data_IF_961629134249
#
_entry.id   IF_961629134249
#
_cell.length_a   1.000
_cell.length_b   1.000
_cell.length_c   1.000
_cell.angle_alpha   90.00
_cell.angle_beta   90.00
_cell.angle_gamma   90.00
#
_symmetry.space_group_name_H-M   'P 1'
#
loop_
_entity.id
_entity.type
_entity.pdbx_description
1 polymer ?
#
# COMPACT_ATOMS: atom_id res chain seq x y z
N UNK A 1 14.94 15.01 14.81
CA UNK A 1 15.28 13.93 14.30
C UNK A 1 15.04 14.57 12.77
N UNK A 2 16.42 14.28 11.87
CA UNK A 2 16.32 14.24 10.42
C UNK A 2 15.32 14.11 10.06
N UNK A 3 14.76 14.23 8.73
CA UNK A 3 13.39 13.83 8.08
C UNK A 3 14.12 13.32 6.74
N UNK A 4 13.58 11.80 6.17
CA UNK A 4 13.90 11.68 5.16
C UNK A 4 13.57 12.02 3.67
N UNK A 5 14.28 12.04 3.02
CA UNK A 5 14.60 12.87 1.56
C UNK A 5 14.21 12.54 0.73
N UNK A 6 14.51 11.15 0.71
CA UNK A 6 14.44 10.20 -0.02
C UNK A 6 13.35 9.56 -0.19
N UNK A 7 12.58 9.53 -1.61
CA UNK A 7 10.72 8.81 -2.15
C UNK A 7 10.64 7.33 -1.60
N UNK A 8 12.07 6.71 -2.33
CA UNK A 8 12.11 5.52 -2.49
C UNK A 8 11.89 4.47 -1.01
N UNK A 9 12.91 5.15 -0.06
CA UNK A 9 13.12 4.79 1.44
C UNK A 9 11.71 5.12 2.20
N UNK A 10 11.09 6.60 1.64
CA UNK A 10 10.19 6.80 2.60
C UNK A 10 9.50 5.65 2.05
N UNK A 11 8.97 5.11 0.91
CA UNK A 11 8.18 4.24 0.56
C UNK A 11 8.06 3.34 1.03
N UNK A 12 9.23 2.56 1.28
CA UNK A 12 9.16 1.54 1.86
C UNK A 12 9.32 0.95 3.21
N UNK A 13 10.00 1.81 3.61
CA UNK A 13 9.97 1.97 5.43
C UNK A 13 7.90 2.46 5.64
N UNK A 14 7.62 3.08 4.87
CA UNK A 14 6.02 3.36 4.99
C UNK A 14 4.89 2.33 4.84
N UNK A 15 5.85 1.76 3.83
CA UNK A 15 4.60 0.37 3.45
C UNK A 15 5.13 -0.76 4.35
N UNK A 16 6.15 -0.75 4.51
CA UNK A 16 6.21 -2.47 5.63
C UNK A 16 5.89 -1.60 7.07
N UNK A 17 6.03 -0.40 7.27
CA UNK A 17 4.87 -0.43 8.43
C UNK A 17 3.36 -0.34 8.79
N UNK A 18 2.97 0.53 7.19
CA UNK A 18 1.57 0.26 6.98
C UNK A 18 0.88 -1.52 7.10
N UNK A 19 1.91 -2.29 6.48
CA UNK A 19 1.86 -3.65 5.83
C UNK A 19 1.50 -4.55 7.38
N UNK A 20 2.63 -3.87 8.78
CA UNK A 20 2.40 -4.48 9.91
C UNK A 20 0.89 -4.00 10.79
N UNK A 21 0.45 -2.83 10.32
CA UNK A 21 -0.79 -2.67 11.20
C UNK A 21 -2.14 -3.40 10.52
N UNK A 22 -1.92 -3.60 8.54
CA UNK A 22 -2.94 -4.36 8.22
C UNK A 22 -2.70 -5.82 8.54
N UNK A 23 -1.83 -6.40 8.99
CA UNK A 23 -1.66 -8.13 8.82
C UNK A 23 -1.82 -7.81 11.23
N UNK A 24 -1.57 -7.38 11.51
CA UNK A 24 -2.45 -7.15 13.24
C UNK A 24 -3.75 -6.90 13.11
N UNK A 25 -4.50 -6.29 12.19
CA UNK A 25 -5.75 -6.23 11.84
C UNK A 25 -6.34 -7.60 11.77
N UNK A 26 -5.34 -8.10 10.33
CA UNK A 26 -5.96 -9.24 10.22
C UNK A 26 -6.09 -10.23 10.83
N UNK A 27 -5.01 -10.20 11.73
CA UNK A 27 -4.62 -11.56 13.04
C UNK A 27 -6.05 -11.33 14.01
N UNK A 28 -6.37 -10.50 14.26
CA UNK A 28 -7.21 -10.08 15.21
C UNK A 28 -8.80 -10.06 14.41
N UNK A 29 -9.01 -10.59 13.16
CA UNK A 29 -10.47 -10.73 12.53
C UNK A 29 -10.14 -12.30 12.55
N UNK A 30 -9.18 -12.85 12.25
CA UNK A 30 -9.06 -14.43 12.25
C UNK A 30 -8.71 -14.89 14.12
N UNK A 31 -8.37 -14.25 14.76
CA UNK A 31 -8.60 -14.70 16.46
C UNK A 31 -10.15 -14.65 16.75
N UNK A 32 -11.23 -13.36 16.22
CA UNK A 32 -12.20 -13.79 17.03
C UNK A 32 -12.99 -14.52 15.30
N UNK A 33 -12.67 -15.03 14.90
CA UNK A 33 -13.38 -15.74 13.75
C UNK A 33 -14.20 -15.39 13.04
N UNK A 34 -13.71 -13.76 12.88
CA UNK A 34 -14.40 -13.00 11.52
C UNK A 34 -14.12 -13.73 10.16
N UNK A 35 -12.96 -13.92 9.95
CA UNK A 35 -12.10 -14.45 8.22
C UNK A 35 -11.06 -15.22 9.01
N UNK A 36 -10.63 -16.27 8.09
CA UNK A 36 -9.87 -17.24 7.54
C UNK A 36 -8.66 -16.77 6.82
N UNK A 37 -8.96 -15.89 5.63
CA UNK A 37 -7.59 -15.19 4.83
C UNK A 37 -6.84 -13.91 5.39
N UNK A 38 -5.87 -14.28 5.04
CA UNK A 38 -4.86 -12.98 5.26
C UNK A 38 -3.76 -12.30 4.21
N UNK A 39 -3.69 -11.65 4.02
CA UNK A 39 -2.36 -10.89 2.74
C UNK A 39 -1.30 -11.85 2.63
N UNK A 40 -0.87 -12.45 3.53
CA UNK A 40 0.17 -13.49 3.17
C UNK A 40 0.41 -14.86 2.85
N UNK A 41 -1.61 -15.31 2.27
CA UNK A 41 -1.53 -16.50 2.28
C UNK A 41 -2.08 -15.94 0.73
N UNK A 42 -2.20 -14.88 0.41
CA UNK A 42 -2.91 -14.63 -0.84
C UNK A 42 -1.27 -14.07 -1.69
N UNK A 43 -0.41 -13.43 -1.07
CA UNK A 43 0.67 -13.22 -1.31
C UNK A 43 2.14 -15.01 -2.29
N UNK A 44 1.71 -15.97 -1.11
CA UNK A 44 1.82 -17.20 -0.77
C UNK A 44 1.67 -17.82 -2.76
N UNK A 45 0.10 -17.52 -2.33
CA UNK A 45 -0.53 -18.55 -4.07
C UNK A 45 0.13 -17.78 -4.99
N UNK A 46 0.81 -16.76 -5.40
CA UNK A 46 1.11 -16.33 -6.55
C UNK A 46 2.48 -16.84 -7.08
N UNK A 47 3.26 -17.65 -6.09
CA UNK A 47 4.40 -18.26 -6.23
C UNK A 47 3.79 -20.15 -6.38
N UNK A 48 3.13 -20.20 -5.16
CA UNK A 48 2.44 -21.85 -4.69
C UNK A 48 1.19 -22.22 -4.85
N UNK A 49 1.14 -23.30 -5.13
CA UNK A 49 0.01 -24.53 -5.11
C UNK A 49 -0.41 -24.29 -4.04
N UNK A 50 -1.67 -24.13 -3.90
CA UNK A 50 -2.72 -23.87 -2.77
C UNK A 50 -2.45 -24.86 -1.27
N UNK A 51 -1.94 -25.90 -1.55
CA UNK A 51 -1.86 -27.15 -0.66
C UNK A 51 -0.10 -26.97 0.27
N UNK A 52 0.67 -26.01 -0.28
CA UNK A 52 2.05 -25.46 -0.09
C UNK A 52 1.70 -24.32 0.81
N UNK A 53 0.78 -23.05 0.72
CA UNK A 53 0.79 -22.26 1.25
C UNK A 53 1.35 -22.41 2.76
N UNK A 54 0.05 -22.92 3.36
CA UNK A 54 0.34 -23.27 4.88
C UNK A 54 1.72 -24.05 5.37
N UNK A 55 2.37 -24.59 4.55
CA UNK A 55 4.20 -25.12 5.01
C UNK A 55 4.51 -24.23 5.46
N UNK A 56 5.89 -24.20 6.30
CA UNK A 56 6.50 -23.82 7.12
C UNK A 56 7.12 -22.52 5.87
N UNK A 57 7.75 -23.52 4.67
CA UNK A 57 8.44 -22.84 3.98
C UNK A 57 7.09 -21.79 2.71
N UNK A 58 5.99 -22.33 2.76
CA UNK A 58 4.91 -21.18 1.85
C UNK A 58 4.91 -20.48 3.11
N UNK A 59 4.61 -20.55 4.42
CA UNK A 59 4.72 -18.99 5.07
C UNK A 59 5.55 -18.30 4.95
N UNK A 60 6.76 -18.82 5.40
CA UNK A 60 8.29 -17.98 4.65
C UNK A 60 8.10 -17.05 3.16
N UNK A 61 7.36 -17.92 2.17
CA UNK A 61 7.58 -16.72 0.98
C UNK A 61 6.51 -16.36 1.15
N UNK A 62 5.19 -16.66 1.52
CA UNK A 62 4.14 -15.63 1.59
C UNK A 62 4.24 -14.26 2.47
N UNK A 63 5.11 -14.64 3.64
CA UNK A 63 5.43 -13.61 4.60
C UNK A 63 6.42 -12.33 3.70
N UNK A 64 7.42 -13.10 3.16
CA UNK A 64 8.45 -11.86 1.83
C UNK A 64 7.45 -11.65 1.24
N UNK A 65 7.00 -12.28 -0.01
CA UNK A 65 6.40 -12.11 -1.33
C UNK A 65 5.12 -10.36 -0.28
N UNK A 66 4.56 -10.73 0.86
CA UNK A 66 2.97 -9.60 1.34
C UNK A 66 4.72 -8.10 1.14
N UNK A 67 5.00 -8.38 1.98
CA UNK A 67 6.28 -7.25 2.29
C UNK A 67 7.28 -6.75 1.00
N UNK A 68 7.23 -7.55 0.47
CA UNK A 68 8.27 -6.66 -0.66
C UNK A 68 6.63 -6.15 -1.61
N UNK A 69 5.47 -6.37 -1.88
CA UNK A 69 4.48 -6.01 -2.48
C UNK A 69 3.81 -4.66 -1.57
N UNK A 70 3.81 -4.87 -0.01
CA UNK A 70 3.62 -3.73 0.55
C UNK A 70 5.16 -2.21 0.47
N UNK A 71 6.49 -2.97 0.14
CA UNK A 71 7.35 -1.95 0.19
C UNK A 71 6.97 -1.55 -1.26
N UNK A 72 6.64 -1.62 -2.48
CA UNK A 72 6.58 -1.29 -3.41
C UNK A 72 5.72 -0.60 -3.74
N UNK A 73 4.15 -0.81 -2.92
CA UNK A 73 2.53 -0.17 -2.88
C UNK A 73 3.24 1.26 -2.25
N UNK A 74 3.94 1.16 -1.20
CA UNK A 74 4.65 1.81 -0.10
C UNK A 74 5.24 3.20 -1.28
N UNK A 75 6.38 2.70 -2.17
CA UNK A 75 7.10 3.08 -2.87
C UNK A 75 5.73 4.23 -3.90
N UNK A 76 5.02 3.45 -4.99
CA UNK A 76 4.02 4.09 -5.30
C UNK A 76 3.26 5.40 -5.38
N UNK A 77 2.59 4.65 -3.74
CA UNK A 77 1.49 5.88 -2.81
C UNK A 77 2.81 6.98 -2.56
N UNK A 78 4.20 6.90 -2.37
CA UNK A 78 4.32 8.33 -1.95
C UNK A 78 4.67 9.12 -3.46
N UNK A 79 4.76 8.03 -4.41
CA UNK A 79 5.00 8.93 -5.57
C UNK A 79 3.67 9.67 -5.54
N UNK A 80 2.63 8.63 -5.81
CA UNK A 80 0.78 9.48 -6.00
C UNK A 80 0.82 10.84 -4.80
N UNK A 81 1.23 10.65 -3.65
CA UNK A 81 1.50 11.61 -2.53
C UNK A 81 1.83 13.08 -3.11
N UNK A 82 2.93 12.63 -3.81
CA UNK A 82 3.82 13.86 -4.12
C UNK A 82 3.27 14.89 -5.63
N UNK A 83 2.30 14.13 -6.15
CA UNK A 83 1.46 14.85 -6.96
C UNK A 83 0.01 15.56 -6.30
N UNK A 84 -0.66 14.58 -5.29
CA UNK A 84 -1.45 15.30 -4.75
C UNK A 84 -1.96 16.08 -3.51
N UNK A 85 -0.38 16.36 -3.02
CA UNK A 85 -0.05 16.85 -1.71
C UNK A 85 -0.65 16.05 -0.36
N UNK A 86 -0.26 16.66 0.51
CA UNK A 86 -0.71 16.33 2.30
C UNK A 86 -1.64 16.60 2.80
N UNK A 87 -2.87 17.56 2.24
CA UNK A 87 -4.13 17.66 2.53
C UNK A 87 -4.65 16.33 2.29
N UNK A 88 -5.28 16.50 3.61
CA UNK A 88 -6.81 15.33 3.54
C UNK A 88 -6.06 13.82 3.73
N UNK A 89 -4.69 13.61 3.95
CA UNK A 89 -3.71 12.34 3.79
C UNK A 89 -4.97 11.12 5.03
N UNK A 90 -5.28 11.34 5.67
CA UNK A 90 -6.11 9.91 6.30
C UNK A 90 -7.09 9.47 4.98
N UNK A 91 -8.09 10.64 4.69
CA UNK A 91 -9.06 9.96 3.45
C UNK A 91 -8.35 10.05 2.15
N UNK A 92 -7.66 10.28 1.82
CA UNK A 92 -5.87 10.04 0.49
C UNK A 92 -5.54 8.52 0.83
N UNK A 93 -5.19 8.31 2.09
CA UNK A 93 -4.47 7.12 2.92
C UNK A 93 -5.85 5.85 2.45
N UNK A 94 -6.70 6.10 3.36
CA UNK A 94 -7.80 5.01 2.70
C UNK A 94 -7.89 4.88 1.71
N UNK A 95 -8.51 5.82 0.76
CA UNK A 95 -8.80 5.66 -0.61
C UNK A 95 -7.39 5.17 -1.51
N UNK A 96 -6.28 5.33 -1.45
CA UNK A 96 -5.31 4.65 -1.96
C UNK A 96 -5.61 2.84 -1.30
N UNK A 97 -5.03 2.91 -0.05
CA UNK A 97 -5.43 1.22 0.46
C UNK A 97 -6.56 0.76 -0.14
N UNK A 98 -7.79 1.01 -1.01
CA UNK A 98 -9.20 0.58 -1.07
C UNK A 98 -8.90 0.29 -2.41
N UNK A 99 -7.84 1.14 -3.27
CA UNK A 99 -7.77 1.40 -4.81
C UNK A 99 -6.32 0.17 -4.37
N UNK A 100 -5.62 0.15 -3.64
CA UNK A 100 -4.83 -1.45 -3.82
C UNK A 100 -5.44 -2.75 -3.53
N UNK A 101 -6.33 -2.42 -2.70
CA UNK A 101 -7.37 -4.07 -2.21
C UNK A 101 -8.01 -4.34 -3.95
N UNK A 102 -8.62 -3.25 -4.76
CA UNK A 102 -9.37 -3.70 -5.43
C UNK A 102 -8.50 -4.38 -6.40
N UNK A 103 -7.36 -3.26 -6.78
CA UNK A 103 -6.20 -4.18 -7.69
C UNK A 103 -5.71 -5.08 -7.74
N UNK A 104 -5.25 -5.37 -6.06
CA UNK A 104 -4.62 -6.63 -6.21
C UNK A 104 -5.90 -7.71 -5.82
N UNK A 105 -6.90 -8.09 -5.35
CA UNK A 105 -7.39 -8.86 -5.24
C UNK A 105 -8.75 -8.83 -5.69
N UNK A 106 -9.54 -7.71 -6.23
CA UNK A 106 -10.49 -7.96 -7.17
C UNK A 106 -9.46 -8.33 -8.55
N UNK A 107 -9.53 -7.49 -9.15
CA UNK A 107 -8.95 -7.75 -10.55
C UNK A 107 -7.63 -8.53 -10.99
N UNK A 108 -6.29 -8.65 -9.97
CA UNK A 108 -5.10 -9.42 -10.60
C UNK A 108 -5.66 -10.73 -9.55
N UNK A 109 -6.15 -10.99 -9.02
CA UNK A 109 -6.48 -12.12 -8.33
C UNK A 109 -7.59 -12.92 -9.26
N UNK A 110 -8.43 -12.27 -9.69
CA UNK A 110 -9.39 -12.60 -10.15
C UNK A 110 -9.09 -13.06 -11.96
N UNK A 111 -7.68 -12.13 -12.36
CA UNK A 111 -7.25 -12.68 -13.70
C UNK A 111 -5.96 -13.78 -13.08
N UNK A 112 -6.11 -14.53 -11.94
CA UNK A 112 -5.86 -15.67 -11.93
C UNK A 112 -4.21 -15.62 -10.83
N UNK A 113 -3.62 -14.46 -10.80
CA UNK A 113 -2.77 -14.11 -10.25
C UNK A 113 -2.21 -14.90 -8.93
N UNK A 114 -3.52 -15.77 -8.42
CA UNK A 114 -2.93 -16.09 -6.93
C UNK A 114 -3.72 -17.47 -6.49
N UNK A 115 -3.49 -18.65 -6.51
CA UNK A 115 -4.10 -19.57 -6.00
C UNK A 115 -5.40 -19.50 -4.82
N UNK A 116 -5.22 -18.56 -4.15
CA UNK A 116 -6.49 -18.13 -3.35
C UNK A 116 -7.00 -17.03 -3.43
N UNK A 117 -8.31 -17.55 -4.73
CA UNK A 117 -9.06 -16.76 -5.12
C UNK A 117 -10.16 -18.38 -5.85
N UNK A 118 -11.27 -17.56 -5.45
CA UNK A 118 -12.39 -16.71 -4.92
C UNK A 118 -12.61 -16.49 -3.76
N UNK A 119 -12.61 -15.49 -2.89
CA UNK A 119 -12.46 -15.26 -1.92
C UNK A 119 -14.33 -15.42 -1.16
N UNK A 120 -14.24 -15.72 0.26
CA UNK A 120 -15.82 -15.75 0.95
C UNK A 120 -16.00 -14.06 1.05
N UNK A 121 -17.56 -13.72 0.70
CA UNK A 121 -17.71 -12.61 1.58
C UNK A 121 -17.02 -11.89 2.52
N UNK A 122 -17.17 -12.92 3.68
CA UNK A 122 -16.69 -11.94 5.26
C UNK A 122 -15.11 -11.87 5.21
N UNK A 123 -14.04 -12.54 4.63
CA UNK A 123 -12.81 -12.68 4.32
C UNK A 123 -12.39 -11.36 3.11
N UNK A 124 -13.42 -11.24 2.17
CA UNK A 124 -13.52 -9.93 0.98
C UNK A 124 -13.31 -8.52 2.15
N UNK A 125 -14.51 -8.88 3.27
CA UNK A 125 -14.72 -7.45 3.94
C UNK A 125 -13.28 -7.19 4.86
N UNK A 126 -12.94 -8.14 5.63
CA UNK A 126 -12.20 -8.45 6.50
C UNK A 126 -10.89 -7.54 5.57
N UNK A 127 -10.32 -8.46 4.43
CA UNK A 127 -9.08 -7.41 3.71
C UNK A 127 -9.46 -6.40 3.41
N UNK A 128 -10.67 -5.92 3.44
CA UNK A 128 -10.99 -4.50 2.28
C UNK A 128 -10.58 -3.57 4.03
N UNK A 129 -10.65 -4.12 5.01
CA UNK A 129 -11.10 -3.14 6.12
C UNK A 129 -9.46 -3.38 6.34
N UNK A 130 -8.64 -4.49 6.46
CA UNK A 130 -6.79 -4.09 6.70
C UNK A 130 -6.45 -3.40 5.99
N UNK A 131 -6.91 -3.13 4.36
CA UNK A 131 -6.22 -2.53 3.25
C UNK A 131 -6.66 -0.84 3.89
N UNK A 132 -7.36 -0.56 4.50
CA UNK A 132 -7.70 0.76 4.66
C UNK A 132 -6.84 1.11 6.16
N UNK A 133 -6.53 -0.11 6.66
CA UNK A 133 -5.78 0.62 7.98
C UNK A 133 -4.10 0.31 7.09
N UNK A 134 -4.00 -0.38 6.67
CA UNK A 134 -2.90 -0.08 5.58
C UNK A 134 -2.60 0.91 4.65
N UNK A 135 -3.54 1.67 4.25
CA UNK A 135 -3.15 2.93 3.20
C UNK A 135 -3.26 4.19 4.38
N UNK A 136 -3.82 3.73 5.17
CA UNK A 136 -3.93 5.19 6.42
C UNK A 136 -3.08 4.91 7.46
N UNK A 137 -2.41 4.04 7.32
CA UNK A 137 -0.91 3.61 8.05
C UNK A 137 0.17 4.68 7.78
N UNK A 138 0.09 3.49 6.30
CA UNK A 138 1.55 3.90 5.49
C UNK A 138 1.43 5.63 5.43
N UNK A 139 0.64 5.81 4.84
CA UNK A 139 0.45 7.52 4.59
C UNK A 139 0.64 8.77 6.17
N UNK A 140 -0.10 7.76 7.50
CA UNK A 140 0.51 8.60 8.49
C UNK A 140 1.34 8.47 8.62
N UNK A 141 2.60 7.31 8.97
CA UNK A 141 3.91 7.30 8.99
C UNK A 141 4.93 8.04 7.74
N UNK A 142 4.13 8.22 6.77
CA UNK A 142 4.77 9.03 5.45
C UNK A 142 4.94 10.15 5.75
N UNK A 143 3.93 10.67 6.39
CA UNK A 143 3.75 11.85 7.06
C UNK A 143 4.69 12.55 7.94
N UNK A 144 4.61 11.96 8.66
CA UNK A 144 5.79 11.82 10.09
C UNK A 144 7.39 12.13 9.85
N UNK A 145 7.64 11.03 9.41
CA UNK A 145 9.17 10.53 9.21
C UNK A 145 9.66 11.90 7.66
N UNK A 146 8.63 11.67 6.79
CA UNK A 146 9.29 12.22 5.32
C UNK A 146 9.32 13.75 5.19
N UNK A 147 10.49 14.52 4.92
CA UNK A 147 10.36 15.78 4.55
C UNK A 147 9.06 16.39 3.61
N UNK A 148 8.72 17.68 4.01
CA UNK A 148 7.87 18.02 3.62
C UNK A 148 8.11 18.63 1.93
N UNK A 149 8.95 18.91 1.65
CA UNK A 149 9.36 18.98 -0.13
C UNK A 149 8.73 18.30 -0.84
N UNK A 150 8.81 16.94 -0.01
CA UNK A 150 8.13 15.63 -0.92
C UNK A 150 6.99 15.50 -1.16
N UNK A 151 6.06 16.47 -0.67
CA UNK A 151 4.64 16.51 -0.97
C UNK A 151 4.30 17.91 -0.88
N UNK A 152 4.71 18.94 -1.49
CA UNK A 152 4.63 20.60 -2.41
C UNK A 152 4.34 19.78 -3.89
N UNK A 153 2.94 19.44 -4.00
CA UNK A 153 2.95 19.43 -5.42
C UNK A 153 3.26 20.74 -6.56
N UNK A 154 3.81 20.71 -7.64
CA UNK A 154 4.51 21.55 -8.26
C UNK A 154 2.44 22.04 -8.38
N UNK A 155 2.55 23.78 -8.83
CA UNK A 155 1.85 24.48 -9.16
C UNK A 155 1.58 24.13 -10.72
N UNK A 156 1.26 23.07 -11.54
CA UNK A 156 1.19 22.66 -12.81
C UNK A 156 0.53 23.46 -13.65
N UNK A 157 -0.91 23.87 -13.15
CA UNK A 157 -1.62 24.93 -13.69
C UNK A 157 -1.09 26.17 -14.53
N UNK A 158 0.05 27.22 -13.73
CA UNK A 158 0.77 27.71 -13.60
C UNK A 158 1.11 27.59 -14.90
N UNK A 159 2.02 26.50 -14.85
CA UNK A 159 2.91 25.82 -16.67
C UNK A 159 2.05 25.58 -17.81
N UNK A 160 0.75 24.88 -17.72
CA UNK A 160 -0.19 25.16 -18.43
C UNK A 160 -0.89 27.09 -18.85
N UNK A 161 -0.96 27.50 -17.75
CA UNK A 161 -1.59 28.43 -18.17
C UNK A 161 -0.43 29.46 -18.74
N UNK A 162 0.60 30.18 -18.03
CA UNK A 162 2.00 31.07 -18.58
C UNK A 162 2.90 30.11 -18.85
N UNK A 163 3.13 29.23 -19.99
CA UNK A 163 4.84 28.70 -20.17
C UNK A 163 5.70 29.59 -20.11
N UNK A 164 5.43 30.66 -20.87
CA UNK A 164 6.70 31.67 -20.81
C UNK A 164 7.14 32.52 -19.40
N UNK A 165 6.64 31.96 -18.57
CA UNK A 165 7.02 32.76 -16.95
C UNK A 165 7.84 31.47 -16.21
N UNK A 166 8.59 30.27 -16.66
CA UNK A 166 9.24 29.28 -16.16
C UNK A 166 10.56 29.66 -16.70
N UNK A 167 10.75 30.08 -18.06
CA UNK A 167 11.86 30.14 -18.91
C UNK A 167 12.92 31.30 -18.49
N UNK A 168 12.54 31.89 -17.48
CA UNK A 168 13.34 33.25 -17.11
C UNK A 168 13.79 33.00 -15.36
N UNK A 169 13.78 32.10 -15.07
CA UNK A 169 14.66 31.60 -13.38
C UNK A 169 15.84 30.86 -13.84
N UNK A 170 16.36 30.56 -15.12
CA UNK A 170 17.21 29.55 -15.26
C UNK A 170 18.61 30.07 -16.39
N UNK A 171 19.15 31.55 -15.26
CA UNK A 171 19.99 32.65 -15.19
C UNK A 171 20.61 32.34 -14.60
#
# INVERSE_FOLDING_TARGET
MRKITDRFLLGVISGLGGNFAKRALEKTFQAIGFSQEKGTEKAAGIFLKKRYIKTPYGKMIGFVADNLIASGLGVICIYTMTFMGKDKYLLKGAGLGLAEWTSLYGVISGLGATAIYPSKPKDTVALMLSHIAFGVTKITIARHIGDERLFSPKDWSKEIINPQEFHLEED
#
